data_IF_248431888733
#
_entry.id   IF_248431888733
#
_cell.length_a   1.000
_cell.length_b   1.000
_cell.length_c   1.000
_cell.angle_alpha   90.00
_cell.angle_beta   90.00
_cell.angle_gamma   90.00
#
_symmetry.space_group_name_H-M   'P 1'
#
loop_
_entity.id
_entity.type
_entity.pdbx_description
1 polymer ?
#
# COMPACT_ATOMS: atom_id res chain seq x y z
N UNK A 1 6.77 -21.51 -20.38
CA UNK A 1 7.16 -20.13 -19.94
C UNK A 1 6.34 -19.02 -21.23
N UNK A 2 5.75 -17.93 -20.62
CA UNK A 2 5.71 -16.80 -21.21
C UNK A 2 6.71 -15.92 -21.26
N UNK A 3 7.27 -14.80 -22.42
CA UNK A 3 7.53 -13.87 -22.02
C UNK A 3 6.26 -13.17 -22.37
N UNK A 4 6.31 -11.56 -22.15
CA UNK A 4 5.88 -10.50 -22.42
C UNK A 4 6.12 -9.06 -22.52
N UNK A 5 6.61 -8.66 -23.42
CA UNK A 5 6.81 -7.28 -23.94
C UNK A 5 5.65 -6.50 -23.46
N UNK A 6 6.67 -5.12 -23.05
CA UNK A 6 5.30 -4.28 -22.42
C UNK A 6 6.04 -2.86 -22.38
N UNK A 7 4.96 -1.67 -22.60
CA UNK A 7 5.72 -0.39 -22.34
C UNK A 7 4.72 0.14 -21.40
N UNK A 8 5.87 1.32 -20.30
CA UNK A 8 5.40 2.17 -19.49
C UNK A 8 5.61 3.51 -20.08
N UNK A 9 4.70 4.06 -19.86
CA UNK A 9 4.95 5.66 -20.85
C UNK A 9 6.29 5.09 -22.26
N UNK A 10 7.01 5.83 -22.25
CA UNK A 10 8.29 5.65 -23.12
C UNK A 10 9.28 4.63 -22.95
N UNK A 11 9.01 3.68 -21.94
CA UNK A 11 9.80 2.89 -21.59
C UNK A 11 9.79 1.91 -22.22
N UNK A 12 9.89 0.54 -23.20
CA UNK A 12 9.91 -0.77 -23.76
C UNK A 12 10.60 -1.52 -22.80
N UNK A 13 10.18 -3.16 -22.68
CA UNK A 13 10.69 -3.63 -21.51
C UNK A 13 10.36 -4.96 -21.48
N UNK A 14 10.71 -6.31 -20.98
CA UNK A 14 9.75 -7.45 -21.11
C UNK A 14 10.26 -7.82 -19.83
N UNK A 15 9.28 -9.01 -19.53
CA UNK A 15 9.22 -9.79 -18.49
C UNK A 15 9.24 -11.70 -18.81
N UNK A 16 9.44 -12.19 -18.01
CA UNK A 16 9.50 -13.79 -18.11
C UNK A 16 8.62 -14.31 -17.10
N UNK A 17 7.63 -15.09 -17.40
CA UNK A 17 6.67 -15.63 -16.48
C UNK A 17 6.04 -16.84 -16.57
N UNK A 18 5.90 -17.52 -15.49
CA UNK A 18 4.66 -18.70 -15.71
C UNK A 18 3.41 -18.29 -16.41
N UNK A 19 2.49 -19.57 -16.65
CA UNK A 19 1.27 -19.34 -17.39
C UNK A 19 -0.11 -19.07 -16.18
N UNK A 20 0.00 -19.36 -15.12
CA UNK A 20 0.17 -19.33 -13.66
C UNK A 20 0.37 -18.27 -12.89
N UNK A 21 1.16 -17.44 -13.31
CA UNK A 21 1.33 -16.38 -13.00
C UNK A 21 -0.32 -14.91 -12.94
N UNK A 22 -0.34 -14.44 -12.05
CA UNK A 22 -1.42 -13.23 -12.26
C UNK A 22 -1.30 -12.08 -11.98
N UNK A 23 -1.65 -11.33 -12.95
CA UNK A 23 -1.53 -9.73 -13.05
C UNK A 23 -2.45 -8.98 -12.85
N UNK A 24 -2.76 -8.06 -12.22
CA UNK A 24 -4.08 -7.13 -11.88
C UNK A 24 -4.48 -6.28 -13.08
N UNK A 25 -5.26 -6.06 -13.68
CA UNK A 25 -5.53 -5.24 -15.26
C UNK A 25 -6.84 -4.05 -14.34
N UNK A 26 -5.86 -2.90 -15.66
CA UNK A 26 -6.68 -1.78 -15.09
C UNK A 26 -8.61 -1.88 -15.04
N UNK A 27 -8.90 -2.83 -15.53
CA UNK A 27 -10.65 -3.25 -15.58
C UNK A 27 -10.83 -3.87 -14.24
N UNK A 28 -10.23 -3.79 -13.07
CA UNK A 28 -9.52 -4.17 -11.40
C UNK A 28 -10.18 -5.68 -11.75
N UNK A 29 -9.54 -6.57 -12.29
CA UNK A 29 -9.89 -7.94 -12.98
C UNK A 29 -8.27 -8.58 -12.55
N UNK A 30 -8.23 -9.92 -12.04
CA UNK A 30 -6.66 -10.60 -11.91
C UNK A 30 -6.92 -11.82 -12.99
N UNK A 31 -5.83 -11.43 -13.74
CA UNK A 31 -5.89 -12.44 -14.89
C UNK A 31 -4.90 -13.67 -15.30
N UNK A 32 -4.59 -14.39 -15.24
CA UNK A 32 -3.61 -15.23 -15.76
C UNK A 32 -2.44 -15.28 -16.94
N UNK A 33 -1.49 -15.16 -16.28
CA UNK A 33 -0.12 -15.04 -17.48
C UNK A 33 -0.54 -15.82 -19.27
N UNK A 34 -1.19 -16.77 -18.74
CA UNK A 34 -1.50 -17.52 -20.56
C UNK A 34 -2.59 -17.26 -20.79
N UNK A 35 -3.71 -16.44 -20.15
CA UNK A 35 -5.12 -15.73 -20.83
C UNK A 35 -4.77 -13.87 -21.05
N UNK A 36 -3.67 -13.36 -21.05
CA UNK A 36 -3.20 -12.38 -21.22
C UNK A 36 -3.35 -11.80 -23.11
N UNK A 37 -3.47 -10.60 -23.37
CA UNK A 37 -3.91 -10.42 -24.70
C UNK A 37 -3.16 -8.99 -25.21
N UNK A 38 -2.35 -8.84 -26.61
CA UNK A 38 -2.02 -7.52 -26.88
C UNK A 38 -2.99 -6.31 -26.27
N UNK A 39 -2.21 -5.31 -26.41
CA UNK A 39 -2.97 -4.19 -25.46
C UNK A 39 -3.79 -4.45 -24.62
N UNK A 40 -3.73 -5.57 -23.46
CA UNK A 40 -4.29 -5.34 -22.31
C UNK A 40 -3.37 -4.35 -21.47
N UNK A 41 -4.35 -3.79 -20.66
CA UNK A 41 -2.86 -2.80 -19.74
C UNK A 41 -3.33 -3.92 -18.28
N UNK A 42 -2.42 -3.98 -17.66
CA UNK A 42 -1.34 -4.59 -16.39
C UNK A 42 -1.21 -3.28 -15.66
N UNK A 43 -1.83 -2.91 -14.53
CA UNK A 43 -1.93 -1.94 -13.02
C UNK A 43 -0.22 -2.25 -12.25
N UNK A 44 0.48 -2.01 -12.46
CA UNK A 44 1.76 -2.07 -11.27
C UNK A 44 1.17 -1.00 -10.09
N UNK A 45 1.70 -1.81 -8.99
CA UNK A 45 1.66 -1.03 -7.50
C UNK A 45 1.79 0.00 -7.32
N UNK A 46 2.55 1.12 -8.64
CA UNK A 46 2.83 2.30 -8.73
C UNK A 46 1.49 3.23 -9.10
N UNK A 47 0.46 2.44 -9.48
CA UNK A 47 -0.63 2.62 -10.56
C UNK A 47 0.01 3.34 -11.51
N UNK A 48 1.35 3.24 -12.19
CA UNK A 48 1.52 2.90 -13.52
C UNK A 48 0.95 1.88 -14.49
N UNK A 49 0.48 2.16 -15.54
CA UNK A 49 -0.38 1.47 -16.55
C UNK A 49 0.42 0.47 -17.68
N UNK A 50 1.23 -0.96 -17.65
CA UNK A 50 2.02 -1.20 -18.50
C UNK A 50 1.19 -1.84 -19.69
N UNK A 51 1.11 -1.53 -20.53
CA UNK A 51 0.30 -2.03 -21.98
C UNK A 51 1.23 -2.81 -22.06
N UNK A 52 0.75 -4.23 -23.11
CA UNK A 52 1.37 -5.42 -23.50
C UNK A 52 1.05 -5.43 -25.13
N UNK A 53 2.29 -4.92 -25.31
CA UNK A 53 2.80 -5.09 -26.72
C UNK A 53 2.76 -6.14 -27.45
N UNK A 54 3.34 -7.15 -26.96
CA UNK A 54 4.09 -9.00 -27.35
C UNK A 54 3.71 -9.66 -26.42
N UNK A 55 3.41 -11.08 -26.55
CA UNK A 55 3.20 -12.20 -26.11
C UNK A 55 3.57 -13.13 -26.55
N UNK A 56 5.16 -13.97 -26.10
CA UNK A 56 5.81 -14.97 -26.80
C UNK A 56 5.60 -15.95 -26.24
N UNK A 57 5.15 -17.24 -25.71
CA UNK A 57 5.48 -18.57 -25.75
C UNK A 57 6.56 -19.16 -25.73
N UNK A 58 7.03 -19.35 -24.83
CA UNK A 58 8.66 -20.29 -25.12
C UNK A 58 8.60 -21.62 -24.63
N UNK A 59 9.06 -22.75 -25.04
CA UNK A 59 8.83 -23.99 -25.21
C UNK A 59 10.38 -24.31 -24.67
N UNK A 60 10.35 -25.59 -23.78
CA UNK A 60 11.42 -26.08 -23.20
C UNK A 60 11.28 -25.70 -21.71
N UNK A 61 11.42 -26.84 -21.28
CA UNK A 61 11.82 -26.85 -19.48
C UNK A 61 12.63 -25.99 -18.89
N UNK A 62 12.12 -24.80 -18.76
CA UNK A 62 12.53 -23.50 -17.99
C UNK A 62 12.98 -23.25 -16.33
N UNK A 63 13.87 -23.65 -15.84
CA UNK A 63 14.09 -23.56 -14.34
C UNK A 63 13.71 -22.38 -13.77
N UNK A 64 12.65 -21.89 -13.59
CA UNK A 64 12.10 -20.52 -12.93
C UNK A 64 11.97 -20.55 -11.29
N UNK A 65 12.22 -19.65 -10.73
CA UNK A 65 11.84 -19.45 -9.09
C UNK A 65 11.05 -17.86 -9.05
N UNK A 66 10.03 -18.18 -8.05
CA UNK A 66 9.30 -16.99 -7.59
C UNK A 66 10.07 -16.13 -6.98
N UNK A 67 10.39 -14.72 -7.41
CA UNK A 67 11.00 -13.71 -6.94
C UNK A 67 10.05 -12.72 -5.59
N UNK A 68 10.03 -12.59 -4.84
CA UNK A 68 9.57 -11.52 -4.01
C UNK A 68 10.29 -10.55 -3.68
N UNK A 69 10.59 -9.72 -4.34
CA UNK A 69 11.40 -8.54 -4.77
C UNK A 69 10.61 -7.51 -4.20
N UNK A 70 12.17 -6.15 -3.77
CA UNK A 70 11.40 -5.11 -3.44
C UNK A 70 12.54 -3.83 -3.86
N UNK A 71 12.21 -3.15 -4.86
CA UNK A 71 12.75 -2.07 -5.24
C UNK A 71 13.90 -1.93 -6.06
N UNK A 72 13.97 -1.43 -6.94
CA UNK A 72 15.47 -1.02 -8.44
C UNK A 72 16.11 -1.83 -8.26
N UNK A 73 15.25 -2.77 -9.00
CA UNK A 73 15.50 -3.49 -10.31
C UNK A 73 16.70 -4.11 -10.62
N UNK A 74 17.48 -4.27 -9.95
CA UNK A 74 19.26 -5.05 -9.66
C UNK A 74 18.91 -6.47 -8.90
N UNK A 75 19.07 -7.34 -9.65
CA UNK A 75 19.28 -8.58 -8.84
C UNK A 75 20.48 -9.64 -8.14
N UNK A 76 20.13 -10.32 -7.47
CA UNK A 76 21.42 -11.23 -7.51
C UNK A 76 20.30 -12.41 -6.75
N UNK A 77 21.04 -13.61 -6.70
CA UNK A 77 20.59 -15.12 -6.52
C UNK A 77 21.25 -16.11 -5.75
N UNK A 78 20.34 -16.79 -4.92
CA UNK A 78 20.65 -17.30 -3.79
C UNK A 78 19.84 -18.77 -4.06
N UNK A 79 21.00 -19.81 -3.95
CA UNK A 79 20.40 -21.35 -3.46
C UNK A 79 20.03 -22.11 -2.32
N UNK A 80 19.88 -21.05 -1.68
CA UNK A 80 19.35 -21.57 -0.11
C UNK A 80 18.63 -21.85 0.06
N UNK A 81 17.61 -22.48 1.06
CA UNK A 81 16.56 -22.82 1.59
C UNK A 81 16.07 -21.55 2.40
N UNK A 82 14.76 -20.63 1.98
CA UNK A 82 14.35 -19.64 2.76
C UNK A 82 14.25 -20.72 4.53
N UNK A 83 15.12 -19.67 5.52
CA UNK A 83 15.23 -20.22 6.86
C UNK A 83 13.54 -20.17 7.65
N UNK A 84 13.00 -20.49 8.72
CA UNK A 84 11.63 -20.11 9.47
C UNK A 84 11.84 -18.62 9.77
N UNK A 85 13.06 -17.74 9.52
CA UNK A 85 13.26 -16.24 9.79
C UNK A 85 12.18 -15.44 8.34
N UNK A 86 12.20 -15.75 7.41
CA UNK A 86 11.49 -15.59 5.98
C UNK A 86 10.00 -15.13 6.13
N UNK A 87 9.26 -14.99 7.30
CA UNK A 87 7.88 -14.54 7.23
C UNK A 87 8.19 -13.07 7.54
N UNK A 88 9.02 -12.81 6.74
CA UNK A 88 8.88 -10.89 6.79
C UNK A 88 7.89 -10.36 6.05
N UNK A 89 6.57 -11.05 5.78
CA UNK A 89 5.36 -10.07 5.03
C UNK A 89 4.07 -10.65 5.91
N UNK A 90 4.17 -10.16 6.45
CA UNK A 90 2.39 -10.02 7.30
C UNK A 90 1.89 -10.03 6.16
N UNK A 91 0.68 -11.15 6.57
CA UNK A 91 -0.49 -11.21 5.38
C UNK A 91 -1.05 -9.72 5.62
N UNK A 92 -1.43 -8.79 4.40
CA UNK A 92 -2.16 -7.75 3.72
C UNK A 92 -3.47 -8.18 5.08
N UNK A 93 -3.62 -6.96 6.08
CA UNK A 93 -5.09 -7.20 6.45
C UNK A 93 -6.66 -7.45 5.50
N UNK A 94 -7.15 -8.20 5.96
CA UNK A 94 -8.30 -8.19 6.07
C UNK A 94 -9.71 -7.06 6.21
N UNK A 95 -9.49 -6.41 7.44
CA UNK A 95 -10.21 -5.29 7.16
C UNK A 95 -9.93 -4.45 6.40
N UNK A 96 -10.89 -3.38 5.84
CA UNK A 96 -11.08 -2.52 5.26
C UNK A 96 -10.74 -1.15 5.42
N UNK A 97 -10.77 -0.83 6.47
CA UNK A 97 -10.33 0.29 7.24
C UNK A 97 -8.61 0.40 7.28
N UNK A 98 -8.07 -1.13 7.71
CA UNK A 98 -6.47 -1.68 7.46
C UNK A 98 -5.89 -1.69 6.55
N UNK A 99 -7.09 -2.03 5.42
CA UNK A 99 -6.05 -2.71 3.85
C UNK A 99 -5.55 -1.07 3.35
N UNK A 100 -6.41 0.07 3.32
CA UNK A 100 -6.23 0.90 2.68
C UNK A 100 -4.80 1.23 2.89
N UNK A 101 -4.76 1.90 4.21
CA UNK A 101 -3.30 2.46 4.95
C UNK A 101 -1.94 0.96 4.75
N UNK A 102 -2.23 0.07 4.78
CA UNK A 102 -1.01 -1.04 4.40
C UNK A 102 -1.13 -0.82 2.58
N UNK A 103 -2.42 -0.87 1.81
CA UNK A 103 -2.08 -0.78 0.30
C UNK A 103 -1.39 0.38 -0.21
N UNK A 104 -1.70 1.86 0.37
CA UNK A 104 -1.04 2.99 0.51
C UNK A 104 1.05 3.26 1.13
N UNK A 105 1.13 2.72 2.09
CA UNK A 105 2.03 2.10 2.56
C UNK A 105 3.33 1.40 1.38
N UNK A 106 2.60 0.26 1.24
CA UNK A 106 3.22 -0.72 -0.18
C UNK A 106 2.88 -0.13 -1.38
N UNK A 107 2.60 0.94 -1.90
CA UNK A 107 3.23 1.25 -3.70
C UNK A 107 4.78 2.07 -3.53
N UNK A 108 5.63 2.17 -4.71
CA UNK A 108 6.95 2.19 -4.74
C UNK A 108 6.98 4.34 -4.52
N UNK A 109 7.57 4.85 -4.27
CA UNK A 109 8.15 6.20 -3.97
C UNK A 109 8.04 6.68 -5.20
N UNK A 110 8.84 6.05 -6.39
CA UNK A 110 8.54 6.57 -7.48
C UNK A 110 8.15 5.36 -8.84
N UNK A 111 8.08 5.83 -9.97
CA UNK A 111 7.31 5.34 -11.03
C UNK A 111 8.56 4.43 -11.52
N UNK A 112 8.36 3.99 -12.67
CA UNK A 112 9.27 2.90 -13.42
C UNK A 112 10.67 3.79 -14.04
N UNK A 113 10.17 5.27 -14.45
CA UNK A 113 11.10 6.19 -15.13
C UNK A 113 11.83 6.91 -14.31
N UNK A 114 11.90 6.61 -13.13
CA UNK A 114 11.86 7.82 -11.95
C UNK A 114 11.47 8.81 -11.01
N UNK A 115 10.48 9.10 -12.03
CA UNK A 115 9.73 10.37 -11.43
C UNK A 115 9.18 10.05 -9.90
N UNK A 116 8.57 10.80 -9.01
CA UNK A 116 7.75 10.68 -8.07
C UNK A 116 6.26 10.46 -8.19
N UNK A 117 6.05 9.34 -7.29
CA UNK A 117 4.78 9.17 -7.35
C UNK A 117 3.63 9.98 -6.47
N UNK A 118 4.17 10.96 -5.55
CA UNK A 118 3.32 11.78 -4.08
C UNK A 118 3.69 10.64 -3.27
N UNK A 119 3.56 9.07 -3.58
CA UNK A 119 3.39 8.37 -2.31
C UNK A 119 4.74 8.30 -1.21
N UNK A 120 4.44 9.39 -0.70
CA UNK A 120 5.84 9.63 0.58
C UNK A 120 5.99 8.62 1.51
N UNK A 121 7.40 8.50 1.70
CA UNK A 121 7.81 7.07 2.50
C UNK A 121 7.20 7.73 4.33
N UNK A 122 5.61 8.39 4.22
CA UNK A 122 5.36 8.62 5.44
C UNK A 122 4.15 7.34 5.93
N UNK A 123 4.01 7.35 7.14
CA UNK A 123 3.32 6.55 7.96
C UNK A 123 1.88 6.98 6.95
N UNK A 124 1.40 6.21 6.76
CA UNK A 124 0.00 6.46 6.16
C UNK A 124 -1.37 5.66 7.41
N UNK A 125 -2.39 6.12 7.59
CA UNK A 125 -3.12 6.19 8.33
C UNK A 125 -4.75 6.22 7.30
N UNK A 126 -5.56 5.71 7.76
CA UNK A 126 -6.87 5.91 7.11
C UNK A 126 -8.37 5.79 8.41
N UNK A 127 -9.03 6.61 8.20
CA UNK A 127 -10.07 7.10 9.16
C UNK A 127 -11.39 6.72 8.47
N UNK A 128 -12.53 5.75 9.29
CA UNK A 128 -13.44 5.43 9.01
C UNK A 128 -14.81 5.84 9.84
N UNK A 129 -15.87 6.77 8.97
CA UNK A 129 -17.09 7.19 9.75
C UNK A 129 -17.75 6.13 10.03
N UNK A 130 -18.31 6.11 11.24
CA UNK A 130 -19.27 5.10 11.66
C UNK A 130 -20.50 5.77 11.98
N UNK A 131 -21.46 5.45 10.99
CA UNK A 131 -22.85 5.67 11.10
C UNK A 131 -23.41 4.06 10.82
N UNK A 132 -24.75 3.96 11.87
CA UNK A 132 -25.97 3.15 11.57
C UNK A 132 -26.52 2.80 9.92
N UNK A 133 -26.68 4.46 9.71
CA UNK A 133 -27.77 4.47 8.56
C UNK A 133 -27.04 4.68 7.25
N UNK A 134 -25.56 4.63 6.98
CA UNK A 134 -25.05 4.08 5.76
C UNK A 134 -24.75 3.06 5.56
N UNK A 135 -25.28 3.30 3.79
CA UNK A 135 -25.14 1.40 3.06
C UNK A 135 -24.00 1.59 2.76
N UNK A 136 -22.59 2.38 3.01
CA UNK A 136 -21.05 2.33 2.70
C UNK A 136 -20.35 2.97 3.75
N UNK A 137 -19.00 2.31 3.45
CA UNK A 137 -17.92 2.45 4.60
C UNK A 137 -17.63 3.89 3.87
N UNK A 138 -17.33 5.02 4.37
CA UNK A 138 -16.84 6.17 3.95
C UNK A 138 -15.71 5.77 5.13
N UNK A 139 -14.66 5.85 4.22
CA UNK A 139 -13.19 5.54 4.53
C UNK A 139 -12.23 7.09 3.68
N UNK A 140 -11.52 7.72 4.98
CA UNK A 140 -11.03 8.84 4.78
C UNK A 140 -8.95 8.40 4.44
N UNK A 141 -8.26 8.84 4.16
CA UNK A 141 -6.81 8.03 4.33
C UNK A 141 -5.90 9.74 4.55
N UNK A 142 -4.75 9.38 5.14
CA UNK A 142 -3.55 10.39 4.81
C UNK A 142 -2.09 10.13 5.20
N UNK A 143 -1.67 10.35 4.79
CA UNK A 143 0.07 10.38 4.90
C UNK A 143 0.48 11.64 6.21
N UNK A 144 1.62 11.28 6.85
CA UNK A 144 2.55 12.44 7.46
C UNK A 144 3.17 13.10 6.74
N UNK A 145 3.27 14.65 7.24
CA UNK A 145 3.84 15.72 6.64
C UNK A 145 4.85 16.55 7.75
N UNK A 146 5.36 17.50 7.36
CA UNK A 146 6.24 18.41 7.81
C UNK A 146 5.07 19.23 8.92
N UNK A 147 3.78 19.58 8.33
CA UNK A 147 2.66 20.23 8.95
C UNK A 147 1.44 19.16 9.13
N UNK A 148 1.34 17.97 9.30
CA UNK A 148 0.68 17.37 9.82
C UNK A 148 0.79 15.90 9.92
N UNK A 149 0.40 15.41 10.96
CA UNK A 149 0.89 13.85 11.15
C UNK A 149 -0.17 13.11 9.90
N UNK A 150 -0.84 11.86 10.15
CA UNK A 150 -1.20 10.83 9.40
C UNK A 150 -2.65 10.79 9.91
N UNK A 151 -2.75 10.96 11.05
CA UNK A 151 -4.14 10.79 11.44
C UNK A 151 -5.23 11.91 11.04
N UNK A 152 -4.60 13.13 11.35
CA UNK A 152 -5.15 14.38 11.16
C UNK A 152 -5.25 14.79 9.70
N UNK A 153 -4.69 13.90 8.86
CA UNK A 153 -4.49 14.27 6.93
C UNK A 153 -5.80 13.10 6.82
N UNK A 154 -5.82 11.78 7.34
CA UNK A 154 -6.87 11.07 7.06
C UNK A 154 -8.13 11.66 7.90
N UNK A 155 -8.75 12.31 9.08
CA UNK A 155 -9.38 12.90 9.42
C UNK A 155 -9.92 13.87 8.55
N UNK A 156 -9.14 15.11 8.10
CA UNK A 156 -8.93 15.76 7.04
C UNK A 156 -9.85 15.76 5.74
N UNK A 157 -9.30 14.46 5.09
CA UNK A 157 -9.55 13.45 4.11
C UNK A 157 -10.95 13.04 4.35
N UNK A 158 -11.16 12.66 5.56
CA UNK A 158 -12.56 12.37 5.71
C UNK A 158 -13.80 12.96 6.08
N UNK A 159 -13.25 14.35 6.44
CA UNK A 159 -14.71 15.37 6.40
C UNK A 159 -14.55 16.31 5.26
N UNK A 160 -13.80 16.13 4.31
CA UNK A 160 -13.72 16.51 2.77
C UNK A 160 -14.60 15.81 2.03
N UNK A 161 -14.78 14.39 2.28
CA UNK A 161 -15.56 13.12 1.91
C UNK A 161 -16.60 13.31 1.99
N UNK A 162 -17.14 13.71 3.10
CA UNK A 162 -18.47 13.80 3.91
C UNK A 162 -19.28 15.48 3.79
N UNK A 163 -18.86 15.95 3.19
CA UNK A 163 -19.11 17.52 3.46
C UNK A 163 -18.88 17.80 4.72
N UNK A 164 -18.48 19.27 5.19
CA UNK A 164 -18.44 19.80 6.85
C UNK A 164 -19.07 19.61 7.36
N UNK A 165 -20.45 19.99 6.84
CA UNK A 165 -21.70 19.60 7.78
C UNK A 165 -21.70 18.30 8.61
N UNK A 166 -20.90 16.95 8.87
CA UNK A 166 -20.92 15.77 9.66
C UNK A 166 -20.05 16.09 10.55
N UNK A 167 -20.52 16.41 11.75
CA UNK A 167 -19.54 16.94 13.24
C UNK A 167 -19.02 15.32 13.25
N UNK A 168 -17.52 15.30 12.96
CA UNK A 168 -17.01 14.16 13.48
C UNK A 168 -16.32 14.32 15.20
N UNK A 169 -16.47 13.14 15.43
CA UNK A 169 -16.04 13.11 16.93
C UNK A 169 -15.89 11.89 17.31
N UNK A 170 -15.16 11.72 18.62
CA UNK A 170 -14.79 10.37 18.72
C UNK A 170 -15.12 8.52 18.86
N UNK A 171 -16.49 9.18 18.78
CA UNK A 171 -17.71 8.10 18.84
C UNK A 171 -18.12 8.16 17.39
N UNK A 172 -18.13 8.86 16.51
CA UNK A 172 -18.56 8.48 15.06
C UNK A 172 -17.31 8.04 14.14
N UNK A 173 -15.82 8.20 14.76
CA UNK A 173 -14.81 7.82 13.80
C UNK A 173 -14.18 6.47 14.48
N UNK A 174 -13.75 6.07 13.70
CA UNK A 174 -12.50 4.63 14.05
C UNK A 174 -11.48 5.22 12.74
N UNK A 175 -10.11 5.33 13.39
CA UNK A 175 -8.84 5.04 12.80
C UNK A 175 -7.91 3.76 12.50
N UNK A 176 -7.41 3.39 12.05
CA UNK A 176 -6.52 2.52 11.26
C UNK A 176 -5.47 2.57 12.22
N UNK A 177 -4.80 1.74 12.32
CA UNK A 177 -3.54 1.80 12.88
C UNK A 177 -2.34 2.19 11.63
N UNK A 178 -1.26 2.74 11.59
CA UNK A 178 -0.66 3.47 10.79
C UNK A 178 0.24 2.29 10.47
N UNK A 179 0.85 2.53 8.71
CA UNK A 179 1.48 1.52 8.27
C UNK A 179 2.80 2.01 7.38
N UNK A 180 3.82 1.47 7.74
CA UNK A 180 4.87 2.46 6.84
C UNK A 180 5.64 1.51 6.31
N UNK A 181 6.33 1.94 5.05
CA UNK A 181 7.41 1.28 4.88
C UNK A 181 8.76 1.27 4.59
N UNK A 182 8.87 -0.10 4.99
CA UNK A 182 10.72 -0.23 5.44
C UNK A 182 11.16 -0.67 4.51
N UNK A 183 12.49 -0.04 4.22
CA UNK A 183 13.32 -1.20 3.75
C UNK A 183 14.60 -1.71 4.60
N UNK A 184 14.96 -2.65 3.84
CA UNK A 184 16.15 -3.00 4.83
C UNK A 184 16.79 -4.12 3.85
N UNK A 185 18.10 -4.52 4.11
CA UNK A 185 18.66 -5.47 3.23
C UNK A 185 18.62 -6.82 3.06
N UNK A 186 17.30 -7.66 3.83
CA UNK A 186 16.15 -8.80 3.32
C UNK A 186 15.42 -8.20 2.19
N UNK A 187 14.67 -6.63 2.26
CA UNK A 187 14.04 -6.16 1.50
C UNK A 187 13.25 -4.96 1.84
N UNK A 188 11.91 -4.76 1.13
CA UNK A 188 10.64 -3.91 1.37
C UNK A 188 9.73 -4.57 2.56
N UNK A 189 9.09 -4.39 3.54
CA UNK A 189 7.90 -4.59 4.06
C UNK A 189 7.21 -3.60 4.79
N UNK A 190 5.92 -3.73 4.46
CA UNK A 190 4.89 -2.35 5.41
C UNK A 190 5.12 -3.50 6.41
N UNK A 191 5.21 -2.22 7.52
CA UNK A 191 5.38 -2.11 8.73
C UNK A 191 3.81 -1.82 9.48
N UNK A 192 3.59 -2.43 10.44
CA UNK A 192 2.07 -1.99 11.08
C UNK A 192 2.62 -1.08 12.08
N UNK A 193 1.94 0.17 12.83
CA UNK A 193 2.57 0.63 14.02
C UNK A 193 1.61 1.48 14.70
N UNK A 194 1.52 1.72 16.05
CA UNK A 194 0.52 2.93 16.25
C UNK A 194 1.15 4.13 16.51
N UNK A 195 0.54 5.43 16.04
CA UNK A 195 0.86 6.78 16.29
C UNK A 195 -0.17 7.26 17.45
N UNK A 196 -0.61 8.11 18.12
CA UNK A 196 0.44 9.35 17.95
C UNK A 196 0.92 9.73 19.46
N UNK A 197 1.19 10.94 20.01
CA UNK A 197 1.61 12.47 18.96
C UNK A 197 2.02 12.49 17.85
N UNK A 198 2.01 13.35 17.06
CA UNK A 198 2.81 13.14 15.66
C UNK A 198 3.23 12.19 14.96
N UNK A 199 3.06 11.16 15.06
CA UNK A 199 3.57 9.84 14.28
C UNK A 199 4.79 9.60 15.00
N UNK A 200 5.13 10.03 16.21
CA UNK A 200 6.42 10.32 17.29
C UNK A 200 7.49 10.80 16.93
N UNK A 201 6.77 12.11 16.74
CA UNK A 201 7.74 13.24 16.54
C UNK A 201 8.92 12.77 14.81
N UNK A 202 8.64 12.64 14.19
CA UNK A 202 9.15 12.64 12.64
C UNK A 202 10.22 10.88 12.85
N UNK A 203 9.50 9.86 12.65
CA UNK A 203 9.89 8.70 12.46
C UNK A 203 11.11 7.86 13.43
N UNK A 204 10.72 7.99 14.79
CA UNK A 204 11.96 7.84 15.95
C UNK A 204 12.20 6.50 15.98
N UNK A 205 13.41 6.60 15.61
CA UNK A 205 13.86 5.07 15.73
C UNK A 205 14.24 4.16 14.54
N UNK A 206 13.24 4.74 13.16
CA UNK A 206 12.94 4.16 12.32
C UNK A 206 12.21 2.89 12.25
N UNK A 207 11.60 2.29 13.21
CA UNK A 207 11.60 0.62 13.71
C UNK A 207 11.67 0.40 15.28
N UNK A 208 11.31 -0.74 15.40
CA UNK A 208 12.23 -1.32 16.76
C UNK A 208 10.92 -1.64 18.18
N UNK A 209 9.45 -1.92 17.84
CA UNK A 209 8.94 -2.65 18.58
C UNK A 209 7.94 -3.89 17.79
N UNK A 210 7.95 -5.11 18.17
CA UNK A 210 7.21 -6.03 17.67
C UNK A 210 5.86 -6.65 18.26
N UNK A 211 5.08 -5.57 18.83
CA UNK A 211 3.85 -5.91 19.36
C UNK A 211 2.59 -4.63 18.82
N UNK A 212 1.27 -5.48 18.38
CA UNK A 212 0.36 -4.64 18.09
C UNK A 212 -0.46 -3.55 19.03
N UNK A 213 0.32 -2.56 18.96
CA UNK A 213 -0.22 -0.88 19.32
C UNK A 213 -1.64 -0.65 18.86
N UNK A 214 -2.34 -0.54 20.18
CA UNK A 214 -3.66 0.05 19.37
C UNK A 214 -3.77 1.31 19.83
N UNK A 215 -4.32 1.93 18.62
CA UNK A 215 -4.68 3.57 18.64
C UNK A 215 -6.24 3.70 19.10
N UNK A 216 -5.59 4.26 20.52
CA UNK A 216 -7.35 4.34 21.32
C UNK A 216 -7.05 5.44 21.72
N UNK A 217 -6.46 6.70 21.55
CA UNK A 217 -5.96 7.84 21.93
C UNK A 217 -6.38 9.33 21.81
N UNK A 218 -6.52 9.69 22.43
CA UNK A 218 -7.20 11.40 23.03
C UNK A 218 -5.52 12.00 22.54
N UNK A 219 -5.97 13.10 22.08
CA UNK A 219 -4.63 14.29 21.61
C UNK A 219 -5.26 15.70 22.45
N UNK A 220 -4.32 16.84 22.91
CA UNK A 220 -3.93 17.78 23.03
C UNK A 220 -3.37 18.48 21.42
N UNK A 221 -4.23 19.53 20.99
CA UNK A 221 -3.66 19.45 19.81
C UNK A 221 -4.72 20.52 18.34
N UNK A 222 -3.85 21.20 17.54
CA UNK A 222 -4.87 21.96 17.02
C UNK A 222 -5.70 21.15 15.62
N UNK A 223 -5.83 19.91 15.52
CA UNK A 223 -6.80 18.89 14.86
C UNK A 223 -7.73 18.34 15.21
N UNK A 224 -7.57 18.37 16.74
CA UNK A 224 -8.22 16.99 17.31
C UNK A 224 -9.96 16.91 16.76
N UNK A 225 -10.60 15.17 16.92
CA UNK A 225 -11.70 14.90 16.72
C UNK A 225 -12.59 15.39 18.20
N UNK A 226 -13.60 16.57 18.78
CA UNK A 226 -14.09 16.49 20.01
C UNK A 226 -14.86 15.06 20.51
N UNK A 227 -15.17 15.58 21.54
CA UNK A 227 -15.36 14.20 22.30
C UNK A 227 -17.11 14.18 21.96
N UNK A 228 -17.37 13.03 22.15
CA UNK A 228 -19.10 12.75 21.93
C UNK A 228 -19.89 14.07 22.13
N UNK A 229 -20.85 14.15 21.93
CA UNK A 229 -21.68 15.61 22.31
C UNK A 229 -22.53 14.51 23.92
N UNK A 230 -22.73 15.57 24.69
CA UNK A 230 -23.50 14.39 25.96
C UNK A 230 -24.95 14.80 25.35
N UNK A 231 -25.40 14.00 25.75
CA UNK A 231 -26.78 13.50 25.35
C UNK A 231 -28.02 14.34 26.45
#
# INVERSE_FOLDING_TARGET
MIEIEYTIAELKTSMFVVEEHRFYLVAQEWVEAGNLKMADQILACSGAVAEITHINKIEGAHHYCDLKISHNHHYFVTTGRPLSRDTLCDRAPVDPLELVSYQLANKPSNFPDGTPTGDHSGPWVAARYVNSDASEDVIGWGCASDNMCAEDAAVSDLRHKLDDAIGLHRGNVKISHAYIRKYTRKGRFVNKMSPCVHCRDNYGNALNDSTLGKSDLVKDGRGYLPPAPLD
#
